data_IF_933532174824
#
_entry.id   IF_933532174824
#
_cell.length_a   1.000
_cell.length_b   1.000
_cell.length_c   1.000
_cell.angle_alpha   90.00
_cell.angle_beta   90.00
_cell.angle_gamma   90.00
#
_symmetry.space_group_name_H-M   'P 1'
#
loop_
_entity.id
_entity.type
_entity.pdbx_description
1 polymer ?
#
# COMPACT_ATOMS: atom_id res chain seq x y z
N UNK A 1 -16.73 -19.99 0.92
CA UNK A 1 -15.77 -21.80 0.39
C UNK A 1 -15.25 -21.42 -0.54
N UNK A 2 -14.18 -22.10 -0.05
CA UNK A 2 -12.69 -21.52 -0.85
C UNK A 2 -12.29 -22.86 -1.91
N UNK A 3 -13.07 -23.78 -2.08
CA UNK A 3 -13.03 -24.76 -2.40
C UNK A 3 -13.25 -24.77 -4.74
N UNK A 4 -13.79 -23.76 -4.66
CA UNK A 4 -14.82 -23.42 -6.11
C UNK A 4 -13.35 -22.71 -6.76
N UNK A 5 -12.92 -21.63 -5.73
CA UNK A 5 -11.75 -20.53 -6.25
C UNK A 5 -10.44 -21.96 -6.74
N UNK A 6 -10.00 -22.86 -6.03
CA UNK A 6 -8.94 -23.80 -6.01
C UNK A 6 -9.38 -24.42 -7.78
N UNK A 7 -10.07 -24.78 -7.93
CA UNK A 7 -10.95 -24.95 -9.90
C UNK A 7 -10.57 -24.08 -10.54
N UNK A 8 -10.63 -22.47 -9.99
CA UNK A 8 -10.63 -21.57 -11.08
C UNK A 8 -9.15 -20.87 -11.51
N UNK A 9 -7.70 -21.59 -10.77
CA UNK A 9 -6.55 -20.88 -10.99
C UNK A 9 -5.98 -22.97 -11.74
N UNK A 10 -6.31 -23.72 -11.46
CA UNK A 10 -6.10 -25.36 -11.78
C UNK A 10 -7.06 -25.19 -13.18
N UNK A 11 -7.75 -24.73 -13.31
CA UNK A 11 -8.67 -24.60 -15.08
C UNK A 11 -8.07 -23.07 -15.28
N UNK A 12 -6.97 -22.67 -15.44
CA UNK A 12 -6.12 -22.37 -16.28
C UNK A 12 -5.42 -23.01 -17.26
N UNK A 13 -5.94 -24.02 -17.80
CA UNK A 13 -6.28 -24.56 -18.81
C UNK A 13 -5.99 -23.75 -20.31
N UNK A 14 -5.26 -23.59 -21.15
CA UNK A 14 -5.82 -23.09 -22.35
C UNK A 14 -6.58 -23.15 -23.08
N UNK A 15 -7.77 -23.45 -22.35
CA UNK A 15 -9.22 -23.33 -22.76
C UNK A 15 -10.24 -22.50 -22.08
N UNK A 16 -10.41 -21.48 -21.49
CA UNK A 16 -11.10 -20.88 -20.76
C UNK A 16 -10.92 -19.70 -20.44
N UNK A 17 -11.65 -18.71 -20.93
CA UNK A 17 -11.71 -16.92 -20.12
C UNK A 17 -12.33 -16.42 -19.16
N UNK A 18 -11.75 -16.15 -18.28
CA UNK A 18 -12.89 -15.47 -17.02
C UNK A 18 -12.85 -13.79 -17.57
N UNK A 19 -14.40 -13.41 -17.17
CA UNK A 19 -14.67 -12.08 -17.29
C UNK A 19 -15.65 -11.65 -16.44
N UNK A 20 -15.48 -10.21 -15.74
CA UNK A 20 -16.27 -9.69 -15.20
C UNK A 20 -17.59 -9.26 -15.95
N UNK A 21 -18.85 -9.37 -15.68
CA UNK A 21 -20.06 -8.57 -16.40
C UNK A 21 -20.54 -8.03 -14.83
N UNK A 22 -21.18 -6.85 -15.83
CA UNK A 22 -21.91 -5.98 -14.94
C UNK A 22 -23.64 -5.96 -15.50
N UNK A 23 -24.59 -6.52 -14.78
CA UNK A 23 -25.81 -6.55 -15.38
C UNK A 23 -26.42 -4.61 -15.38
N UNK A 24 -26.98 -4.60 -16.32
CA UNK A 24 -27.50 -2.65 -16.62
C UNK A 24 -28.40 -2.65 -16.26
N UNK A 25 -29.18 -3.33 -16.83
CA UNK A 25 -30.87 -3.17 -16.61
C UNK A 25 -31.54 -4.09 -16.10
N UNK A 26 -32.47 -4.37 -14.95
CA UNK A 26 -33.35 -5.14 -14.77
C UNK A 26 -34.49 -5.47 -16.23
N UNK A 27 -34.59 -4.46 -17.38
CA UNK A 27 -35.31 -4.74 -18.34
C UNK A 27 -34.78 -5.72 -19.67
N UNK A 28 -35.67 -6.63 -19.67
CA UNK A 28 -35.27 -7.54 -20.61
C UNK A 28 -35.49 -7.21 -22.34
N UNK A 29 -33.98 -7.96 -22.77
CA UNK A 29 -34.35 -7.85 -24.04
C UNK A 29 -35.03 -9.36 -25.06
N UNK A 30 -36.19 -8.91 -25.30
CA UNK A 30 -36.68 -10.28 -25.80
C UNK A 30 -37.56 -10.93 -24.53
N UNK A 31 -37.54 -12.41 -24.58
CA UNK A 31 -38.18 -13.09 -23.18
C UNK A 31 -37.15 -13.23 -22.20
N UNK A 32 -36.05 -13.46 -22.19
CA UNK A 32 -34.81 -13.92 -21.30
C UNK A 32 -33.80 -13.18 -21.67
N UNK A 33 -33.55 -12.29 -22.07
CA UNK A 33 -31.65 -11.37 -22.43
C UNK A 33 -31.85 -10.73 -21.16
N UNK A 34 -30.43 -10.44 -20.54
CA UNK A 34 -30.37 -9.73 -19.80
C UNK A 34 -29.00 -8.62 -19.91
N UNK A 35 -29.32 -7.37 -20.26
CA UNK A 35 -28.80 -6.47 -20.96
C UNK A 35 -26.89 -6.52 -20.12
N UNK A 36 -25.95 -6.42 -20.20
CA UNK A 36 -25.10 -6.40 -19.63
C UNK A 36 -23.59 -5.65 -20.09
N UNK A 37 -22.65 -5.08 -19.52
CA UNK A 37 -21.18 -4.73 -19.98
C UNK A 37 -20.52 -5.36 -19.63
N UNK A 38 -19.10 -6.44 -20.05
CA UNK A 38 -18.20 -6.94 -20.04
C UNK A 38 -16.97 -5.43 -19.36
N UNK A 39 -16.55 -5.85 -18.12
CA UNK A 39 -16.01 -4.68 -16.89
C UNK A 39 -14.33 -5.41 -17.70
N UNK A 40 -13.50 -4.45 -17.94
CA UNK A 40 -12.09 -4.48 -18.46
C UNK A 40 -11.98 -4.51 -19.83
N UNK A 41 -12.41 -4.83 -20.28
CA UNK A 41 -12.62 -5.07 -21.97
C UNK A 41 -12.90 -4.24 -22.91
N UNK A 42 -12.71 -2.74 -22.61
CA UNK A 42 -13.17 -1.52 -23.04
C UNK A 42 -14.51 -1.60 -23.12
N UNK A 43 -15.49 -1.75 -22.26
CA UNK A 43 -17.04 -1.84 -21.80
C UNK A 43 -17.82 -2.15 -22.73
N UNK A 44 -17.23 -3.79 -23.36
CA UNK A 44 -17.77 -4.32 -24.19
C UNK A 44 -19.49 -4.69 -24.50
N UNK A 45 -20.42 -4.35 -24.53
CA UNK A 45 -21.74 -4.53 -24.50
C UNK A 45 -22.20 -6.08 -24.85
N UNK A 46 -23.05 -6.59 -23.63
CA UNK A 46 -23.40 -8.24 -24.22
C UNK A 46 -24.51 -8.53 -23.82
N UNK A 47 -25.05 -8.90 -23.86
CA UNK A 47 -26.60 -9.80 -23.72
C UNK A 47 -26.51 -11.23 -23.41
N UNK A 48 -26.56 -11.75 -22.05
CA UNK A 48 -26.97 -12.61 -21.36
C UNK A 48 -28.39 -13.77 -21.72
N UNK A 49 -28.50 -14.47 -22.20
CA UNK A 49 -29.45 -15.46 -22.61
C UNK A 49 -29.80 -16.52 -21.56
N UNK A 50 -30.73 -16.62 -20.58
CA UNK A 50 -30.58 -17.73 -19.82
C UNK A 50 -31.83 -18.70 -20.33
N UNK A 51 -31.70 -19.73 -20.25
CA UNK A 51 -32.62 -20.82 -21.31
C UNK A 51 -34.03 -21.11 -20.37
N UNK A 52 -34.32 -20.42 -19.29
CA UNK A 52 -35.32 -20.70 -18.02
C UNK A 52 -35.14 -19.70 -16.99
N UNK A 53 -36.69 -18.77 -16.04
CA UNK A 53 -36.60 -18.59 -15.35
C UNK A 53 -35.32 -19.96 -13.92
N UNK A 54 -34.25 -19.01 -14.21
CA UNK A 54 -32.79 -20.24 -13.16
C UNK A 54 -32.56 -19.76 -11.70
N UNK A 55 -32.71 -20.66 -10.78
CA UNK A 55 -31.96 -20.13 -10.12
C UNK A 55 -30.52 -20.29 -9.80
N UNK A 56 -30.08 -19.23 -9.08
CA UNK A 56 -28.23 -19.04 -9.13
C UNK A 56 -27.64 -20.17 -9.70
N UNK A 57 -26.64 -19.55 -10.15
CA UNK A 57 -25.03 -20.70 -10.65
C UNK A 57 -25.72 -21.58 -11.99
N UNK A 58 -25.96 -21.21 -13.49
CA UNK A 58 -26.09 -22.18 -14.05
C UNK A 58 -25.82 -21.21 -15.54
N UNK A 59 -25.60 -22.14 -16.58
CA UNK A 59 -25.42 -21.95 -17.90
C UNK A 59 -26.01 -20.84 -18.68
N UNK A 60 -25.43 -19.69 -19.20
CA UNK A 60 -25.44 -18.81 -20.04
C UNK A 60 -25.07 -18.75 -21.50
N UNK A 61 -25.94 -17.89 -21.82
CA UNK A 61 -25.22 -17.39 -23.56
C UNK A 61 -25.32 -16.51 -23.13
N UNK A 62 -23.88 -16.23 -23.94
CA UNK A 62 -23.27 -14.77 -24.13
C UNK A 62 -23.75 -14.39 -26.10
N UNK A 63 -24.06 -13.77 -25.85
CA UNK A 63 -23.96 -12.75 -27.35
C UNK A 63 -23.45 -11.16 -27.05
N UNK A 64 -22.03 -11.29 -27.72
CA UNK A 64 -21.71 -10.05 -27.55
C UNK A 64 -22.20 -9.02 -28.93
N UNK A 65 -22.54 -8.04 -28.19
CA UNK A 65 -22.62 -6.84 -29.52
C UNK A 65 -21.45 -6.21 -29.49
N UNK A 66 -21.34 -6.41 -31.21
CA UNK A 66 -20.42 -5.38 -31.91
C UNK A 66 -21.39 -3.94 -31.88
N UNK A 67 -19.90 -3.09 -31.72
CA UNK A 67 -20.07 -1.54 -31.61
C UNK A 67 -20.89 -0.85 -32.29
N UNK A 68 -20.80 -1.44 -33.76
CA UNK A 68 -21.47 -0.06 -34.48
C UNK A 68 -23.29 -0.97 -34.47
N UNK A 69 -23.62 -2.03 -33.32
CA UNK A 69 -25.44 -1.59 -33.50
C UNK A 69 -25.54 -0.86 -32.64
N UNK A 70 -25.25 0.55 -33.10
CA UNK A 70 -26.16 1.61 -32.16
C UNK A 70 -27.14 1.66 -33.45
N UNK A 71 -28.35 1.43 -33.62
CA UNK A 71 -29.51 1.72 -34.18
C UNK A 71 -29.75 0.58 -35.53
N UNK A 72 -30.43 -0.59 -35.45
CA UNK A 72 -31.53 -1.66 -35.65
C UNK A 72 -32.60 -2.49 -35.46
N UNK A 73 -33.44 -1.56 -35.70
CA UNK A 73 -34.48 -2.80 -35.75
C UNK A 73 -34.45 -3.96 -36.20
N UNK A 74 -34.15 -4.76 -35.25
CA UNK A 74 -34.72 -6.15 -35.38
C UNK A 74 -34.46 -6.99 -36.28
N UNK A 75 -33.91 -6.50 -37.51
CA UNK A 75 -33.90 -7.55 -38.56
C UNK A 75 -32.40 -7.35 -39.46
N UNK A 76 -31.40 -7.76 -38.83
CA UNK A 76 -30.14 -8.05 -38.92
C UNK A 76 -29.10 -8.95 -38.50
N UNK A 77 -29.01 -10.23 -39.84
CA UNK A 77 -28.59 -11.11 -39.08
C UNK A 77 -26.97 -10.82 -39.41
N UNK A 78 -26.48 -10.49 -38.47
CA UNK A 78 -24.86 -10.40 -38.32
C UNK A 78 -24.72 -11.77 -37.28
N UNK A 79 -23.86 -12.35 -38.30
CA UNK A 79 -23.38 -13.49 -37.67
C UNK A 79 -22.28 -13.49 -36.46
N UNK A 80 -22.85 -12.98 -35.56
CA UNK A 80 -22.20 -12.51 -33.59
C UNK A 80 -22.26 -14.44 -33.39
N UNK A 81 -20.85 -14.35 -33.20
CA UNK A 81 -20.30 -15.43 -32.48
C UNK A 81 -20.98 -15.41 -31.44
N UNK A 82 -21.67 -16.62 -30.88
CA UNK A 82 -22.20 -17.07 -29.31
C UNK A 82 -21.27 -17.63 -28.73
N UNK A 83 -20.77 -16.90 -27.31
CA UNK A 83 -20.49 -17.81 -26.56
C UNK A 83 -21.33 -18.28 -25.45
N UNK A 84 -20.84 -20.02 -24.75
CA UNK A 84 -20.72 -20.07 -23.67
C UNK A 84 -20.36 -20.26 -22.88
N UNK A 85 -21.03 -19.42 -21.48
CA UNK A 85 -20.53 -19.14 -20.39
C UNK A 85 -21.21 -19.64 -19.14
N UNK A 86 -20.94 -19.76 -18.15
CA UNK A 86 -20.94 -20.59 -16.45
C UNK A 86 -21.01 -19.26 -15.75
N UNK A 87 -21.88 -18.98 -15.06
CA UNK A 87 -21.92 -18.13 -14.18
C UNK A 87 -21.45 -18.70 -12.41
N UNK A 88 -20.17 -18.60 -12.38
CA UNK A 88 -19.29 -18.77 -11.66
C UNK A 88 -19.52 -18.42 -9.87
N UNK A 89 -19.75 -17.08 -10.06
CA UNK A 89 -19.48 -16.20 -8.85
C UNK A 89 -20.71 -14.98 -9.00
N UNK A 90 -21.44 -14.28 -8.21
CA UNK A 90 -22.42 -13.52 -8.21
C UNK A 90 -21.46 -12.16 -6.55
N UNK A 91 -21.05 -11.08 -7.10
CA UNK A 91 -20.36 -10.60 -6.22
C UNK A 91 -21.24 -9.67 -4.97
N UNK A 92 -22.34 -8.92 -6.02
CA UNK A 92 -23.17 -8.20 -5.26
C UNK A 92 -23.95 -7.32 -6.02
N UNK A 93 -24.73 -6.20 -5.30
CA UNK A 93 -25.69 -5.42 -5.75
C UNK A 93 -24.31 -4.45 -6.68
N UNK A 94 -24.87 -3.75 -7.91
CA UNK A 94 -23.88 -2.92 -8.68
C UNK A 94 -24.11 -1.35 -7.90
N UNK A 95 -23.46 -0.63 -7.39
CA UNK A 95 -22.94 0.99 -7.02
C UNK A 95 -23.07 0.50 -5.76
N UNK A 96 -22.62 -0.26 -5.46
CA UNK A 96 -21.73 -0.82 -3.88
C UNK A 96 -20.66 -0.98 -3.73
N UNK A 97 -20.06 0.15 -3.00
CA UNK A 97 -18.35 0.62 -3.28
C UNK A 97 -17.64 -1.06 -2.20
N UNK A 98 -18.31 -1.59 -1.59
CA UNK A 98 -17.64 -2.99 -1.13
C UNK A 98 -17.61 -4.07 -2.11
N UNK A 99 -17.90 -4.19 -2.59
CA UNK A 99 -18.65 -5.05 -4.35
C UNK A 99 -17.91 -4.31 -4.85
N UNK A 100 -17.88 -3.31 -5.68
CA UNK A 100 -17.07 -2.67 -6.78
C UNK A 100 -15.71 -2.90 -6.49
N UNK A 101 -15.53 -2.53 -5.03
CA UNK A 101 -14.08 -2.46 -4.70
C UNK A 101 -13.34 -3.91 -4.83
N UNK A 102 -13.97 -4.94 -4.49
CA UNK A 102 -14.10 -6.89 -4.18
C UNK A 102 -13.59 -7.07 -5.64
N UNK A 103 -14.35 -6.34 -6.54
CA UNK A 103 -14.64 -7.07 -8.04
C UNK A 103 -12.79 -6.27 -8.65
N UNK A 104 -12.73 -5.29 -8.36
CA UNK A 104 -11.41 -4.48 -9.30
C UNK A 104 -10.37 -5.14 -8.32
N UNK A 105 -10.39 -6.35 -7.12
CA UNK A 105 -9.38 -6.95 -6.37
C UNK A 105 -9.33 -8.05 -7.23
N UNK A 106 -10.17 -8.36 -7.32
CA UNK A 106 -10.24 -9.77 -8.08
C UNK A 106 -10.07 -9.52 -9.35
N UNK A 107 -10.35 -8.81 -10.33
CA UNK A 107 -9.98 -9.30 -11.74
C UNK A 107 -8.41 -8.56 -11.37
N UNK A 108 -7.83 -7.41 -10.69
CA UNK A 108 -6.54 -7.53 -11.32
C UNK A 108 -5.65 -8.62 -10.03
N UNK A 109 -5.80 -9.65 -9.65
CA UNK A 109 -5.60 -10.33 -8.30
C UNK A 109 -4.84 -9.79 -7.05
N UNK A 110 -5.64 -8.72 -6.84
CA UNK A 110 -5.47 -8.35 -5.35
C UNK A 110 -5.73 -9.37 -4.59
N UNK A 111 -7.09 -9.21 -4.81
CA UNK A 111 -7.39 -10.81 -3.44
C UNK A 111 -8.23 -11.66 -4.48
N UNK A 112 -8.02 -13.32 -4.29
CA UNK A 112 -7.28 -13.15 -2.70
C UNK A 112 -5.97 -13.51 -3.16
N UNK A 113 -5.16 -12.86 -2.60
CA UNK A 113 -3.83 -12.76 -2.47
C UNK A 113 -3.66 -14.22 -1.47
N UNK A 114 -2.74 -15.24 -2.62
CA UNK A 114 -2.24 -16.56 -2.13
C UNK A 114 -0.80 -16.33 -2.14
N UNK A 115 -0.37 -16.20 -0.87
CA UNK A 115 0.61 -16.03 -0.34
C UNK A 115 0.92 -18.02 -1.18
N UNK A 116 2.57 -18.18 -1.21
CA UNK A 116 3.20 -19.48 -1.45
C UNK A 116 3.28 -20.09 0.00
N UNK A 117 3.52 -21.63 -0.16
CA UNK A 117 2.42 -22.29 1.92
C UNK A 117 4.25 -22.16 2.12
N UNK A 118 4.46 -21.70 3.76
CA UNK A 118 5.49 -21.75 4.29
C UNK A 118 6.68 -22.44 4.47
N UNK A 119 6.50 -23.71 3.58
CA UNK A 119 7.66 -25.00 3.39
C UNK A 119 8.31 -24.30 1.97
N UNK A 120 7.51 -24.04 1.10
CA UNK A 120 8.74 -23.29 0.07
C UNK A 120 8.90 -22.24 0.36
N UNK A 121 9.11 -21.48 0.86
CA UNK A 121 9.10 -19.78 1.39
C UNK A 121 11.28 -20.25 1.03
N UNK A 122 11.74 -21.51 2.17
CA UNK A 122 13.44 -21.37 2.17
C UNK A 122 13.70 -20.33 2.68
N UNK A 123 13.37 -20.07 3.55
CA UNK A 123 13.98 -18.39 4.33
C UNK A 123 15.32 -19.13 4.78
N UNK A 124 16.72 -18.09 5.05
CA UNK A 124 18.08 -18.52 5.37
C UNK A 124 17.90 -18.30 7.03
N UNK A 125 18.48 -19.13 7.92
CA UNK A 125 18.49 -19.37 9.06
C UNK A 125 19.08 -17.78 9.68
N UNK A 126 18.76 -17.51 10.61
CA UNK A 126 19.47 -16.46 11.74
C UNK A 126 20.76 -16.44 12.05
N UNK A 127 21.59 -17.38 11.91
CA UNK A 127 22.66 -17.66 12.04
C UNK A 127 23.66 -17.79 10.80
N UNK A 128 22.40 -17.43 9.69
CA UNK A 128 23.25 -17.82 8.23
C UNK A 128 23.63 -16.28 8.13
N UNK A 129 24.54 -16.07 7.87
CA UNK A 129 25.15 -14.42 7.92
C UNK A 129 25.98 -14.40 6.08
N UNK A 130 25.07 -13.81 5.58
CA UNK A 130 25.24 -14.02 4.00
C UNK A 130 26.51 -12.73 3.41
N UNK A 131 27.00 -11.99 4.23
CA UNK A 131 28.07 -11.47 4.64
C UNK A 131 29.49 -11.83 5.43
N UNK A 132 30.72 -11.65 4.81
CA UNK A 132 31.61 -12.13 5.71
C UNK A 132 32.40 -10.60 6.56
N UNK A 133 31.36 -9.69 6.58
CA UNK A 133 31.01 -8.57 7.53
C UNK A 133 30.59 -8.89 8.26
N UNK A 134 30.53 -8.96 9.81
CA UNK A 134 29.65 -8.84 10.90
C UNK A 134 29.00 -7.87 10.66
N UNK A 135 27.49 -7.93 11.80
CA UNK A 135 27.37 -6.82 11.69
C UNK A 135 27.78 -5.99 13.09
N UNK A 136 27.03 -4.71 13.03
CA UNK A 136 27.50 -3.83 13.84
C UNK A 136 26.38 -3.95 15.51
N UNK A 137 26.55 -4.12 16.54
CA UNK A 137 25.24 -3.74 17.17
C UNK A 137 25.22 -2.73 17.89
N UNK A 138 23.83 -1.97 17.39
CA UNK A 138 23.38 -0.77 17.72
C UNK A 138 22.23 -0.88 18.69
N UNK A 139 21.79 -1.82 19.28
CA UNK A 139 21.01 -2.11 20.31
C UNK A 139 21.14 -1.26 21.55
N UNK A 140 21.95 -0.55 21.72
CA UNK A 140 22.15 0.33 22.84
C UNK A 140 21.77 1.96 22.60
N UNK A 141 21.52 1.87 21.22
CA UNK A 141 21.24 3.17 20.38
C UNK A 141 19.59 3.64 21.04
N UNK A 142 19.19 4.73 21.41
CA UNK A 142 17.70 5.25 21.25
C UNK A 142 17.00 5.31 19.40
N UNK A 143 16.37 4.19 19.40
CA UNK A 143 15.66 4.15 17.72
C UNK A 143 14.20 4.04 17.85
N UNK A 144 13.45 4.74 17.14
CA UNK A 144 12.33 5.16 16.91
C UNK A 144 11.97 5.04 15.59
N UNK A 145 10.86 4.25 15.16
CA UNK A 145 9.94 4.51 14.12
C UNK A 145 9.25 5.79 14.22
N UNK A 146 8.20 6.18 12.84
CA UNK A 146 7.22 6.95 13.09
C UNK A 146 6.49 6.79 11.68
N UNK A 147 5.35 6.20 12.31
CA UNK A 147 3.97 5.27 11.55
C UNK A 147 2.76 5.50 12.19
N UNK A 148 1.78 5.11 11.22
CA UNK A 148 0.48 5.59 11.62
C UNK A 148 0.11 4.47 12.52
N UNK A 149 -0.90 4.40 13.72
CA UNK A 149 -1.24 3.66 14.68
C UNK A 149 -1.74 2.34 14.18
N UNK A 150 -2.19 1.68 13.16
CA UNK A 150 -3.06 0.52 12.25
C UNK A 150 -1.35 -0.11 11.41
N UNK A 151 -0.15 0.65 11.04
CA UNK A 151 0.93 0.02 10.60
C UNK A 151 1.61 -1.23 11.65
N UNK A 152 1.58 -2.12 10.84
CA UNK A 152 2.07 -3.36 11.22
C UNK A 152 3.72 -3.46 10.79
N UNK A 153 3.84 -3.53 9.42
CA UNK A 153 5.39 -3.62 8.63
C UNK A 153 6.27 -2.39 9.07
N UNK A 154 6.65 -1.91 10.14
CA UNK A 154 7.22 -1.52 10.40
C UNK A 154 8.91 -1.73 9.65
N UNK A 155 9.24 -1.00 8.02
CA UNK A 155 10.46 -0.68 7.60
C UNK A 155 11.43 -0.03 7.68
N UNK A 156 11.36 0.91 8.44
CA UNK A 156 12.18 1.74 8.85
C UNK A 156 12.22 2.24 9.98
N UNK A 157 13.33 2.57 10.89
CA UNK A 157 13.40 3.40 12.03
C UNK A 157 14.88 4.44 11.93
N UNK A 158 14.46 5.13 13.26
CA UNK A 158 15.43 6.30 12.88
C UNK A 158 16.45 6.26 14.50
N UNK A 159 17.82 6.82 14.65
CA UNK A 159 18.21 7.24 15.69
C UNK A 159 19.12 8.45 15.55
N UNK A 160 19.25 9.30 16.43
CA UNK A 160 19.76 10.52 16.33
C UNK A 160 20.91 10.68 17.46
N UNK A 161 21.95 11.40 17.47
CA UNK A 161 23.16 11.60 18.75
C UNK A 161 23.44 12.67 17.84
N UNK A 162 23.37 14.20 19.14
CA UNK A 162 23.96 15.24 19.16
C UNK A 162 24.93 15.22 19.16
N UNK A 163 26.03 15.79 18.39
CA UNK A 163 27.15 16.05 19.45
C UNK A 163 27.59 17.09 20.73
N UNK A 164 27.79 16.40 21.87
CA UNK A 164 27.87 17.64 23.24
C UNK A 164 28.81 18.62 23.03
N UNK A 165 28.56 19.73 22.00
CA UNK A 165 29.40 21.31 23.03
C UNK A 165 28.67 22.18 22.00
N UNK A 166 27.53 22.78 22.56
CA UNK A 166 27.61 24.66 21.30
C UNK A 166 28.78 25.32 22.57
N UNK A 167 30.68 25.58 21.37
CA UNK A 167 30.71 26.30 21.97
C UNK A 167 30.18 27.56 22.78
N UNK A 168 30.47 27.96 23.80
CA UNK A 168 30.18 29.08 24.30
C UNK A 168 30.06 30.27 23.51
N UNK A 169 30.78 30.43 22.82
CA UNK A 169 31.26 32.06 21.56
C UNK A 169 30.24 32.29 20.86
N UNK A 170 29.39 31.21 20.44
CA UNK A 170 28.06 31.29 18.81
C UNK A 170 26.92 32.31 19.86
N UNK A 171 26.32 32.11 21.04
CA UNK A 171 25.05 31.88 21.01
C UNK A 171 25.14 33.81 21.27
N UNK A 172 26.00 34.55 21.38
CA UNK A 172 26.04 36.07 21.68
C UNK A 172 25.34 36.57 20.66
N UNK A 173 26.15 35.91 19.60
CA UNK A 173 25.92 37.07 18.13
C UNK A 173 24.90 36.65 17.55
N UNK A 174 24.03 35.33 17.70
CA UNK A 174 22.75 35.20 16.56
C UNK A 174 21.35 35.69 17.72
N UNK A 175 21.76 36.30 18.97
CA UNK A 175 20.55 36.54 19.32
C UNK A 175 20.11 38.33 19.19
N UNK A 176 21.02 38.99 18.78
CA UNK A 176 21.06 40.58 18.55
C UNK A 176 20.54 40.50 17.20
N UNK A 177 20.83 39.52 16.05
CA UNK A 177 20.77 39.49 14.99
C UNK A 177 18.67 39.72 14.97
N UNK A 178 18.25 38.95 15.15
CA UNK A 178 17.07 38.54 15.36
C UNK A 178 15.70 39.82 15.88
N UNK A 179 16.41 40.31 16.32
CA UNK A 179 15.63 41.78 17.98
C UNK A 179 14.78 42.68 16.38
N UNK A 180 15.46 42.68 15.05
CA UNK A 180 15.17 43.72 14.36
C UNK A 180 14.13 43.19 13.30
N UNK A 181 13.25 42.38 13.13
CA UNK A 181 12.52 42.14 12.05
C UNK A 181 11.18 41.51 12.82
N UNK A 182 10.98 41.53 13.98
CA UNK A 182 9.19 41.72 14.70
C UNK A 182 8.67 42.76 14.74
N UNK A 183 7.98 42.70 13.31
CA UNK A 183 6.83 43.74 12.91
C UNK A 183 6.55 43.56 11.69
N UNK A 184 5.73 41.93 11.60
CA UNK A 184 4.49 41.55 10.72
C UNK A 184 4.07 40.62 10.74
N UNK A 185 2.78 40.32 10.91
CA UNK A 185 1.81 39.26 11.48
C UNK A 185 1.59 38.17 9.87
N UNK A 186 2.33 37.51 10.09
CA UNK A 186 1.99 36.47 8.78
C UNK A 186 1.06 36.12 8.41
N UNK A 187 0.13 36.50 7.20
CA UNK A 187 -1.21 35.66 6.51
C UNK A 187 -0.13 34.79 5.99
N UNK A 188 -0.55 33.24 6.08
CA UNK A 188 -0.05 32.09 5.19
C UNK A 188 -0.58 30.77 6.05
N UNK A 189 -0.26 29.75 5.34
CA UNK A 189 -0.77 28.43 5.91
C UNK A 189 0.44 28.03 6.77
N UNK A 190 -0.57 27.13 7.74
CA UNK A 190 1.09 26.67 8.89
C UNK A 190 1.18 25.43 8.78
N UNK A 191 2.45 24.74 8.91
CA UNK A 191 3.15 23.10 9.33
C UNK A 191 2.07 22.87 10.84
N UNK A 192 1.62 21.73 10.95
CA UNK A 192 1.39 21.30 12.03
C UNK A 192 2.90 20.94 13.07
N UNK A 193 2.70 20.77 14.57
CA UNK A 193 4.16 21.02 14.86
C UNK A 193 4.67 18.82 15.04
N UNK A 194 3.07 18.24 15.02
CA UNK A 194 3.23 16.98 15.39
C UNK A 194 2.96 16.22 14.08
N UNK A 195 2.42 16.52 13.15
CA UNK A 195 2.13 15.21 11.59
C UNK A 195 2.69 16.13 10.81
N UNK A 196 3.05 17.47 10.61
CA UNK A 196 3.77 18.44 9.70
C UNK A 196 2.58 18.55 8.52
N UNK A 197 1.47 18.45 8.74
CA UNK A 197 0.68 18.91 7.60
C UNK A 197 0.39 20.22 7.52
N UNK A 198 -0.05 21.11 6.50
CA UNK A 198 -0.01 22.30 5.91
C UNK A 198 -1.13 23.03 6.35
N UNK A 199 -2.11 23.31 7.14
CA UNK A 199 -3.13 24.17 7.65
C UNK A 199 -3.52 25.28 6.98
N UNK A 200 -4.77 25.47 6.87
CA UNK A 200 -5.01 26.63 6.35
C UNK A 200 -4.62 28.02 7.29
N UNK A 201 -4.47 29.21 6.92
CA UNK A 201 -4.16 29.82 8.13
C UNK A 201 -5.20 30.45 8.87
N UNK A 202 -6.44 30.09 8.97
CA UNK A 202 -7.27 30.22 9.71
C UNK A 202 -7.98 29.44 10.86
N UNK A 203 -6.79 28.17 10.78
CA UNK A 203 -7.46 27.08 11.50
C UNK A 203 -6.60 26.88 12.62
N UNK A 204 -7.38 26.69 13.73
CA UNK A 204 -6.42 26.95 15.32
C UNK A 204 -5.90 25.50 15.77
N UNK A 205 -6.51 24.27 14.58
CA UNK A 205 -5.97 23.29 15.12
C UNK A 205 -5.64 22.66 13.56
N UNK A 206 -4.84 21.27 13.75
CA UNK A 206 -4.21 20.83 12.80
C UNK A 206 -5.41 20.21 11.95
N UNK A 207 -5.97 20.07 10.84
CA UNK A 207 -6.69 19.41 10.28
C UNK A 207 -6.58 17.54 10.14
N UNK A 208 -5.75 17.17 10.03
CA UNK A 208 -5.32 15.86 10.62
C UNK A 208 -4.89 15.32 11.46
N UNK A 209 -4.45 15.64 12.38
CA UNK A 209 -4.11 15.09 13.82
C UNK A 209 -4.70 16.06 15.29
N UNK A 210 -5.45 17.17 14.83
CA UNK A 210 -6.49 17.92 15.95
C UNK A 210 -5.56 18.87 16.59
N UNK A 211 -3.84 18.51 16.51
CA UNK A 211 -3.61 19.16 17.70
C UNK A 211 -3.88 20.70 17.24
N UNK A 212 -3.59 21.29 18.05
CA UNK A 212 -4.21 22.99 18.83
C UNK A 212 -2.84 23.41 18.01
N UNK A 213 -2.80 24.53 17.29
CA UNK A 213 -1.77 25.42 16.73
C UNK A 213 -0.81 26.16 17.50
N UNK A 214 -0.17 25.83 18.29
CA UNK A 214 0.79 26.17 19.27
C UNK A 214 1.06 28.29 18.60
N UNK A 215 0.62 29.05 19.55
CA UNK A 215 0.42 30.88 18.97
C UNK A 215 1.96 30.45 19.67
N UNK A 216 2.84 29.73 20.06
CA UNK A 216 4.35 30.17 20.75
C UNK A 216 4.67 29.82 19.23
N UNK A 217 5.16 30.95 18.81
CA UNK A 217 6.63 30.51 17.43
C UNK A 217 6.84 29.50 16.83
N UNK A 218 6.46 29.01 15.84
CA UNK A 218 6.63 27.83 14.86
C UNK A 218 8.64 27.52 15.24
N UNK A 219 8.41 26.05 14.34
CA UNK A 219 9.23 25.78 13.87
C UNK A 219 10.60 27.08 13.23
N UNK A 220 10.12 27.86 12.98
CA UNK A 220 10.83 29.01 12.54
C UNK A 220 12.01 29.58 13.32
N UNK A 221 11.09 29.90 14.73
CA UNK A 221 11.57 30.45 15.81
C UNK A 221 11.95 29.85 17.07
N UNK A 222 12.24 28.20 17.16
CA UNK A 222 13.40 27.77 17.51
C UNK A 222 14.50 27.89 17.21
N UNK A 223 14.90 28.53 17.50
CA UNK A 223 16.84 28.25 17.22
C UNK A 223 17.28 27.45 16.90
N UNK A 224 17.67 26.74 15.37
CA UNK A 224 18.04 25.63 15.04
C UNK A 224 19.13 25.91 15.63
N UNK A 225 19.55 25.51 16.48
CA UNK A 225 21.05 24.93 17.36
C UNK A 225 21.57 24.27 16.15
N UNK A 226 22.50 24.85 15.72
CA UNK A 226 23.60 24.40 14.93
C UNK A 226 24.45 23.95 15.51
N UNK A 227 24.22 22.42 15.74
CA UNK A 227 24.63 21.28 16.09
C UNK A 227 24.77 20.07 14.91
N UNK A 228 26.17 19.49 15.03
CA UNK A 228 26.49 18.63 14.43
C UNK A 228 25.46 17.43 14.96
N UNK A 229 25.19 16.51 14.18
CA UNK A 229 24.56 15.48 14.68
C UNK A 229 24.78 14.03 13.40
N UNK A 230 24.80 13.00 14.20
CA UNK A 230 24.55 11.52 13.70
C UNK A 230 23.14 10.81 13.46
N UNK A 231 23.04 10.88 12.22
CA UNK A 231 21.66 10.28 11.95
C UNK A 231 21.64 9.17 11.97
N UNK A 232 21.20 7.79 12.12
CA UNK A 232 21.25 6.77 11.63
C UNK A 232 19.75 6.68 11.08
N UNK A 233 19.81 5.76 10.09
CA UNK A 233 18.27 5.73 9.18
C UNK A 233 18.30 4.09 8.65
N UNK A 234 17.69 3.17 9.83
CA UNK A 234 17.87 1.87 9.65
C UNK A 234 16.77 1.15 9.01
N UNK A 235 17.20 0.85 7.92
CA UNK A 235 16.31 -0.30 7.22
C UNK A 235 16.14 -1.60 7.78
N UNK A 236 14.80 -2.59 7.15
CA UNK A 236 14.89 -3.65 7.95
C UNK A 236 15.41 -4.43 6.60
N UNK A 237 16.16 -5.03 7.12
CA UNK A 237 16.85 -6.50 6.38
C UNK A 237 16.71 -7.62 5.88
N UNK A 238 15.28 -7.34 4.82
CA UNK A 238 14.71 -8.37 4.44
C UNK A 238 15.66 -9.09 3.91
N UNK A 239 16.70 -8.76 3.02
CA UNK A 239 17.86 -9.44 1.95
C UNK A 239 18.11 -10.67 2.59
N UNK A 240 18.04 -10.19 4.10
CA UNK A 240 19.24 -11.47 5.03
C UNK A 240 18.51 -12.73 5.21
N UNK A 241 16.63 -12.42 5.27
CA UNK A 241 16.13 -13.30 5.12
C UNK A 241 15.18 -14.36 4.01
N UNK A 242 15.60 -13.81 3.07
CA UNK A 242 14.84 -13.75 1.51
C UNK A 242 15.66 -13.70 1.02
N UNK A 243 16.41 -14.56 0.62
CA UNK A 243 17.41 -14.83 -0.72
C UNK A 243 16.82 -14.56 -1.96
N UNK A 244 17.83 -14.59 -3.03
CA UNK A 244 17.58 -14.49 -4.25
C UNK A 244 16.95 -15.45 -4.97
N UNK A 245 17.29 -16.93 -4.29
CA UNK A 245 16.68 -17.93 -5.25
C UNK A 245 15.73 -18.76 -4.86
N UNK A 246 15.00 -17.74 -3.62
CA UNK A 246 13.73 -18.46 -2.86
C UNK A 246 12.50 -18.25 -3.74
N UNK A 247 11.82 -19.50 -3.84
CA UNK A 247 11.03 -19.07 -4.03
C UNK A 247 9.53 -17.83 -3.62
N UNK A 248 10.09 -17.77 -2.08
CA UNK A 248 9.50 -16.45 -2.00
C UNK A 248 9.83 -14.65 -2.76
N UNK A 249 10.90 -14.95 -2.57
CA UNK A 249 11.47 -13.82 -3.81
C UNK A 249 11.45 -13.86 -4.95
N UNK A 250 11.04 -14.81 -5.67
CA UNK A 250 10.46 -14.62 -7.36
C UNK A 250 9.03 -14.37 -7.22
N UNK A 251 8.20 -15.20 -6.10
CA UNK A 251 6.73 -14.50 -5.95
C UNK A 251 6.58 -12.88 -5.49
N UNK A 252 7.68 -12.86 -4.50
CA UNK A 252 7.57 -11.19 -4.51
C UNK A 252 7.61 -10.45 -5.37
N UNK A 253 9.00 -10.52 -6.68
CA UNK A 253 9.03 -9.93 -7.72
C UNK A 253 8.12 -9.88 -8.91
N UNK A 254 7.07 -11.20 -9.12
CA UNK A 254 6.02 -11.12 -9.44
C UNK A 254 4.61 -10.01 -9.24
N UNK A 255 4.57 -10.10 -7.59
CA UNK A 255 3.94 -9.57 -7.25
C UNK A 255 3.82 -7.58 -6.94
N UNK A 256 5.35 -7.39 -6.99
CA UNK A 256 6.39 -6.39 -7.14
C UNK A 256 5.51 -5.20 -6.13
N UNK A 257 4.68 -4.98 -5.26
CA UNK A 257 4.33 -4.35 -4.12
C UNK A 257 3.45 -4.99 -2.99
N UNK A 258 3.18 -3.83 -2.01
CA UNK A 258 2.22 -4.33 -1.19
C UNK A 258 1.19 -3.13 -2.01
N UNK A 259 -0.53 -3.66 -1.77
CA UNK A 259 -2.11 -3.24 -2.18
C UNK A 259 -2.38 -2.32 -1.16
N UNK A 260 -2.47 -1.40 -0.84
CA UNK A 260 -3.54 -0.86 0.13
C UNK A 260 -4.72 -0.24 -0.46
N UNK A 261 -5.55 -0.73 0.09
CA UNK A 261 -7.27 -0.29 0.28
C UNK A 261 -8.11 0.33 1.40
N UNK A 262 -8.92 0.99 0.99
CA UNK A 262 -9.84 1.49 1.62
C UNK A 262 -11.35 0.31 2.42
N UNK A 263 -11.17 -1.11 1.73
CA UNK A 263 -11.61 -2.08 2.38
C UNK A 263 -11.99 -2.33 3.53
N UNK A 264 -12.96 -2.61 3.69
CA UNK A 264 -13.65 -3.29 5.24
C UNK A 264 -12.35 -4.23 5.74
N UNK A 265 -11.59 -4.30 6.83
CA UNK A 265 -10.68 -5.31 7.53
C UNK A 265 -11.23 -5.79 8.34
N UNK A 266 -10.80 -7.35 9.10
CA UNK A 266 -11.67 -7.93 10.22
C UNK A 266 -11.65 -6.79 11.38
N UNK A 267 -10.89 -5.98 11.49
CA UNK A 267 -10.48 -5.24 12.95
C UNK A 267 -11.60 -3.76 12.70
N UNK A 268 -12.25 -3.78 11.92
CA UNK A 268 -13.30 -2.51 11.82
C UNK A 268 -12.83 -1.12 11.35
N UNK A 269 -11.15 -0.86 11.00
CA UNK A 269 -10.23 -0.35 10.29
C UNK A 269 -11.10 0.57 8.82
N UNK A 270 -10.97 1.06 8.22
CA UNK A 270 -11.36 1.30 7.05
C UNK A 270 -9.86 1.59 6.34
N UNK A 271 -8.33 0.70 6.72
CA UNK A 271 -7.37 0.74 5.72
C UNK A 271 -6.96 -0.66 5.96
N UNK A 272 -7.26 -1.69 4.85
CA UNK A 272 -6.75 -2.64 4.62
C UNK A 272 -5.44 -2.30 3.42
N UNK A 273 -4.24 -3.54 4.08
CA UNK A 273 -3.44 -3.80 3.13
C UNK A 273 -3.63 -5.00 2.71
N UNK A 274 -3.17 -5.61 1.38
CA UNK A 274 -2.84 -6.85 1.47
C UNK A 274 -1.24 -6.88 0.84
N UNK A 275 -0.06 -7.09 1.98
CA UNK A 275 1.14 -6.91 2.17
C UNK A 275 2.14 -7.40 0.58
N UNK A 276 3.25 -7.43 0.29
CA UNK A 276 3.88 -7.79 -0.51
C UNK A 276 4.09 -9.28 -0.14
N UNK A 277 4.38 -9.39 1.07
CA UNK A 277 5.23 -10.91 1.62
C UNK A 277 4.23 -11.18 2.41
N UNK A 278 3.83 -12.33 2.32
CA UNK A 278 2.97 -13.27 3.76
C UNK A 278 3.01 -12.08 4.98
N UNK A 279 2.04 -12.14 5.53
CA UNK A 279 1.98 -11.38 6.56
C UNK A 279 2.47 -11.83 7.96
N UNK A 280 2.17 -13.20 8.45
CA UNK A 280 3.27 -13.28 9.27
C UNK A 280 4.79 -13.27 9.16
N UNK A 281 5.07 -12.79 8.55
CA UNK A 281 7.03 -12.35 7.75
C UNK A 281 6.78 -10.83 8.28
N UNK A 282 5.72 -9.76 7.04
CA UNK A 282 6.12 -8.89 6.97
C UNK A 282 5.82 -8.26 8.33
N UNK A 283 4.87 -8.34 9.09
CA UNK A 283 4.04 -8.03 10.34
C UNK A 283 5.37 -8.89 11.71
N UNK A 284 5.80 -9.35 11.34
CA UNK A 284 6.85 -10.08 12.42
C UNK A 284 8.19 -10.04 12.18
N UNK A 285 8.80 -10.80 11.92
CA UNK A 285 10.52 -11.05 11.87
C UNK A 285 11.05 -9.86 10.70
N UNK A 286 10.18 -9.75 9.78
CA UNK A 286 10.70 -8.39 8.62
C UNK A 286 10.47 -7.47 9.20
N UNK A 287 9.75 -6.94 9.97
CA UNK A 287 9.37 -5.69 10.66
C UNK A 287 10.02 -5.29 11.94
N UNK A 288 10.51 -3.90 12.21
CA UNK A 288 11.33 -3.29 13.36
C UNK A 288 10.49 -3.22 14.34
N UNK A 289 9.91 -4.28 15.00
CA UNK A 289 9.24 -4.16 15.98
C UNK A 289 9.76 -3.55 17.26
N UNK A 290 9.04 -2.84 18.04
CA UNK A 290 9.23 -2.56 19.20
C UNK A 290 9.69 -3.67 20.00
N UNK A 291 11.06 -3.18 21.01
CA UNK A 291 11.69 -4.27 21.91
C UNK A 291 12.02 -5.46 21.85
N UNK A 292 12.03 -5.48 20.33
CA UNK A 292 12.62 -6.61 19.49
C UNK A 292 14.17 -6.63 18.65
N UNK A 293 15.13 -6.81 19.07
CA UNK A 293 16.42 -7.34 18.29
C UNK A 293 15.66 -7.14 16.82
N UNK A 294 16.49 -6.25 16.24
CA UNK A 294 16.20 -7.07 14.22
C UNK A 294 17.33 -6.76 13.50
N UNK A 295 17.72 -7.20 12.22
CA UNK A 295 18.59 -7.02 11.26
C UNK A 295 18.33 -5.63 10.35
N UNK A 296 19.30 -4.76 10.28
CA UNK A 296 18.80 -3.47 9.42
C UNK A 296 20.08 -3.30 8.65
N UNK A 297 19.82 -3.31 7.57
CA UNK A 297 21.17 -2.18 6.56
C UNK A 297 20.95 -0.64 7.03
N UNK A 298 22.00 -0.06 7.69
CA UNK A 298 21.66 1.30 8.48
C UNK A 298 22.60 1.84 7.64
N UNK A 299 21.48 3.37 7.36
CA UNK A 299 22.82 4.43 6.55
C UNK A 299 22.87 6.12 7.72
N UNK A 300 24.16 5.91 7.86
CA UNK A 300 24.85 7.03 8.75
C UNK A 300 25.10 7.76 8.16
N UNK A 301 24.36 8.86 8.39
CA UNK A 301 24.96 10.20 7.98
C UNK A 301 24.87 11.32 9.31
N UNK A 302 26.62 12.15 8.54
CA UNK A 302 26.98 13.14 9.98
C UNK A 302 26.59 14.74 9.00
N UNK A 303 25.61 14.82 10.12
CA UNK A 303 24.76 16.45 9.37
C UNK A 303 25.40 17.82 10.32
N UNK A 304 25.97 18.73 9.48
CA UNK A 304 26.32 19.66 9.93
C UNK A 304 26.13 21.22 9.51
N UNK A 305 25.42 21.65 10.60
CA UNK A 305 25.04 23.30 10.03
C UNK A 305 23.40 22.56 8.97
N UNK A 306 22.69 21.63 8.93
CA UNK A 306 22.05 21.42 8.16
C UNK A 306 22.43 20.70 6.80
N UNK A 307 23.54 20.86 6.35
CA UNK A 307 24.15 19.90 5.08
C UNK A 307 24.59 18.73 5.83
N UNK A 308 24.42 17.80 4.97
CA UNK A 308 25.23 16.29 5.22
C UNK A 308 26.52 16.18 4.11
N UNK A 309 27.49 16.16 5.24
CA UNK A 309 28.87 16.16 5.11
C UNK A 309 29.13 14.56 4.96
N UNK A 310 29.10 13.90 5.87
CA UNK A 310 29.55 11.67 5.02
C UNK A 310 28.59 11.18 4.81
N UNK A 311 28.45 10.25 4.58
CA UNK A 311 27.71 8.92 4.03
C UNK A 311 28.26 7.93 4.38
N UNK A 312 27.82 6.48 4.97
CA UNK A 312 28.21 5.46 5.23
C UNK A 312 26.96 4.47 5.20
N UNK A 313 27.02 3.37 4.67
CA UNK A 313 26.37 2.36 5.18
C UNK A 313 27.34 0.80 5.97
N UNK A 314 26.27 0.47 6.89
CA UNK A 314 26.77 -0.94 7.29
C UNK A 314 25.59 -1.57 7.74
N UNK A 315 25.80 -3.11 7.38
CA UNK A 315 24.86 -3.78 8.45
C UNK A 315 24.84 -4.05 10.21
N UNK A 316 23.66 -3.35 10.82
CA UNK A 316 23.61 -3.55 12.06
C UNK A 316 22.22 -4.62 12.79
N UNK A 317 22.32 -4.88 14.06
CA UNK A 317 21.59 -5.21 14.91
C UNK A 317 20.66 -3.29 15.74
N UNK A 318 19.68 -3.72 15.52
CA UNK A 318 18.91 -2.73 16.01
C UNK A 318 18.31 -2.87 17.61
#
# INVERSE_FOLDING_TARGET
DTSAYREHRRMMSSDFKFVVIRFDSPNRIGRFGVPCTILFEQGQQCVVQTKKDTKLNHWGKVKILDGDAQGSDGTGGGNSKMHQAEIVEIYGPVGNFEVELLVYQNFFGVLPSRYPEPSSWKLRSEDEESSSVPREDCTNLFVFSIDNASTRDIDDALSVEFDDEPSAEHVESDFNALQLEQEEVQQGEWSCQVCTFLNESGAVQCSMCETKRSLLAGPADVPLVSGNCKLGIHVSDVASRIGGESGLFSWAKERASSAYHHGPVDDGSKDGSVPMLPPTLAHGVLSLNEGQVRPAVTLWLEIKDFKGVRRGHTRTYI
#
